data_IF_315000280821
#
_entry.id   IF_315000280821
#
_cell.length_a   1.000
_cell.length_b   1.000
_cell.length_c   1.000
_cell.angle_alpha   90.00
_cell.angle_beta   90.00
_cell.angle_gamma   90.00
#
_symmetry.space_group_name_H-M   'P 1'
#
loop_
_entity.id
_entity.type
_entity.pdbx_description
1 polymer ?
#
# COMPACT_ATOMS: atom_id res chain seq x y z
N UNK A 1 -43.23 24.39 25.42
CA UNK A 1 -44.39 23.89 25.49
C UNK A 1 -44.21 22.39 25.12
N UNK A 2 -43.48 21.75 26.20
CA UNK A 2 -44.16 20.44 26.61
C UNK A 2 -45.40 19.54 26.58
N UNK A 3 -44.95 18.30 25.46
CA UNK A 3 -46.01 17.05 25.55
C UNK A 3 -47.08 17.46 26.78
N UNK A 4 -48.28 16.63 25.35
CA UNK A 4 -49.02 15.33 26.51
C UNK A 4 -49.52 14.44 25.46
N UNK A 5 -49.37 13.20 25.64
CA UNK A 5 -49.54 11.59 25.48
C UNK A 5 -51.65 11.96 25.39
N UNK A 6 -52.44 10.97 24.43
CA UNK A 6 -53.25 9.79 25.12
C UNK A 6 -53.64 9.03 23.63
N UNK A 7 -53.39 7.96 24.53
CA UNK A 7 -53.89 6.25 23.68
C UNK A 7 -55.37 5.68 24.67
N UNK A 8 -55.74 5.40 23.91
CA UNK A 8 -56.73 4.20 24.40
C UNK A 8 -57.97 5.11 23.71
N UNK A 9 -58.87 4.18 22.43
CA UNK A 9 -59.31 2.87 22.66
C UNK A 9 -60.41 2.67 22.52
N UNK A 10 -61.52 2.18 21.33
CA UNK A 10 -62.13 0.62 21.29
C UNK A 10 -62.60 0.86 20.03
N UNK A 11 -62.22 -0.64 19.50
CA UNK A 11 -63.20 -0.98 18.34
C UNK A 11 -64.34 -1.53 18.35
N UNK A 12 -65.10 -1.99 17.39
CA UNK A 12 -64.73 -2.36 16.05
C UNK A 12 -65.47 -2.18 14.70
N UNK A 13 -64.62 -1.77 13.29
CA UNK A 13 -65.19 -2.55 12.03
C UNK A 13 -64.37 -3.26 11.32
N UNK A 14 -64.77 -4.47 11.25
CA UNK A 14 -63.68 -5.99 10.43
C UNK A 14 -63.56 -5.64 9.00
N UNK A 15 -62.27 -5.21 8.42
CA UNK A 15 -61.38 -5.25 7.60
C UNK A 15 -60.59 -6.43 7.10
N UNK A 16 -60.55 -7.39 6.93
CA UNK A 16 -59.82 -8.55 6.81
C UNK A 16 -59.39 -8.32 5.53
N UNK A 17 -57.86 -7.55 5.25
CA UNK A 17 -57.42 -8.00 3.69
C UNK A 17 -55.94 -8.02 4.44
N UNK A 18 -55.49 -9.19 4.50
CA UNK A 18 -53.53 -10.12 4.41
C UNK A 18 -53.49 -9.12 2.94
N UNK A 19 -51.87 -8.57 3.51
CA UNK A 19 -51.66 -8.13 2.71
C UNK A 19 -50.18 -8.22 3.55
N UNK A 20 -49.87 -9.13 4.12
CA UNK A 20 -48.09 -9.37 4.59
C UNK A 20 -47.25 -9.81 3.06
N UNK A 21 -47.39 -8.64 2.12
CA UNK A 21 -46.07 -8.88 1.36
C UNK A 21 -45.08 -8.24 1.61
N UNK A 22 -43.73 -9.44 2.13
CA UNK A 22 -42.55 -9.33 2.11
C UNK A 22 -42.18 -8.46 0.53
N UNK A 23 -41.45 -7.01 1.62
CA UNK A 23 -41.12 -6.58 1.09
C UNK A 23 -39.24 -6.90 1.09
N UNK A 24 -39.35 -7.93 -0.10
CA UNK A 24 -37.82 -8.22 -0.60
C UNK A 24 -36.95 -6.98 -0.98
N UNK A 25 -35.92 -6.60 -0.21
CA UNK A 25 -35.02 -6.18 -0.67
C UNK A 25 -34.55 -6.85 -2.23
N UNK A 26 -35.07 -6.10 -3.16
CA UNK A 26 -34.69 -5.99 -4.63
C UNK A 26 -32.97 -6.09 -4.21
N UNK A 27 -32.35 -7.05 -4.01
CA UNK A 27 -30.38 -6.94 -4.45
C UNK A 27 -30.16 -6.66 -5.76
N UNK A 28 -29.96 -5.56 -6.25
CA UNK A 28 -29.79 -5.14 -7.32
C UNK A 28 -28.47 -6.19 -7.84
N UNK A 29 -27.79 -6.78 -8.36
CA UNK A 29 -26.97 -7.75 -8.53
C UNK A 29 -26.53 -7.13 -9.50
N UNK A 30 -26.08 -5.84 -9.75
CA UNK A 30 -25.51 -4.96 -10.85
C UNK A 30 -23.96 -5.84 -10.62
N UNK A 31 -24.32 -6.15 -12.18
CA UNK A 31 -22.69 -6.44 -11.91
C UNK A 31 -21.49 -5.59 -12.98
N UNK A 32 -20.55 -5.60 -11.57
CA UNK A 32 -19.54 -4.34 -11.03
C UNK A 32 -18.92 -4.47 -12.36
N UNK A 33 -19.01 -3.29 -13.52
CA UNK A 33 -18.00 -3.27 -14.70
C UNK A 33 -16.79 -2.71 -13.83
N UNK A 34 -15.82 -3.12 -14.25
CA UNK A 34 -14.74 -2.14 -13.87
C UNK A 34 -13.77 -1.89 -15.15
N UNK A 35 -13.02 -0.79 -15.20
CA UNK A 35 -12.15 -0.32 -16.74
C UNK A 35 -10.90 -0.37 -16.70
N UNK A 36 -10.64 -0.50 -14.79
CA UNK A 36 -9.05 -0.74 -14.29
C UNK A 36 -8.50 -2.21 -15.20
N UNK A 37 -7.19 -1.54 -15.90
CA UNK A 37 -6.90 -3.00 -16.55
C UNK A 37 -5.85 -3.89 -15.51
N UNK A 38 -6.38 -5.04 -16.06
CA UNK A 38 -6.38 -6.23 -15.37
C UNK A 38 -4.77 -6.49 -15.17
N UNK A 39 -4.74 -7.20 -13.67
CA UNK A 39 -3.33 -7.11 -13.14
C UNK A 39 -2.80 -8.45 -13.94
N UNK A 40 -1.41 -7.88 -14.48
CA UNK A 40 -0.41 -9.29 -15.51
C UNK A 40 0.56 -9.76 -14.19
N UNK A 41 1.58 -10.65 -14.51
CA UNK A 41 2.06 -11.11 -13.75
C UNK A 41 3.45 -10.11 -13.96
N UNK A 42 4.23 -9.80 -12.76
CA UNK A 42 5.24 -9.34 -12.89
C UNK A 42 6.52 -10.07 -13.39
N UNK A 43 7.43 -9.60 -13.35
CA UNK A 43 8.84 -10.00 -13.92
C UNK A 43 10.04 -8.96 -13.80
N UNK A 44 11.27 -10.01 -12.89
CA UNK A 44 12.49 -8.99 -12.93
C UNK A 44 13.05 -9.18 -13.84
N UNK A 45 13.90 -8.28 -13.55
CA UNK A 45 15.28 -8.76 -15.30
C UNK A 45 15.87 -9.92 -15.07
N UNK A 46 17.09 -10.36 -16.34
CA UNK A 46 17.79 -11.51 -16.12
C UNK A 46 18.83 -11.14 -15.29
N UNK A 47 19.29 -12.00 -14.27
CA UNK A 47 20.58 -11.85 -13.11
C UNK A 47 19.55 -11.31 -11.80
N UNK A 48 18.54 -10.44 -12.13
CA UNK A 48 17.99 -9.81 -10.80
C UNK A 48 16.98 -10.43 -10.20
N UNK A 49 16.49 -9.95 -9.05
CA UNK A 49 15.68 -10.06 -7.61
C UNK A 49 14.97 -9.53 -7.75
N UNK A 50 13.21 -9.31 -7.62
CA UNK A 50 12.81 -8.13 -6.96
C UNK A 50 12.41 -7.58 -5.75
N UNK A 51 12.95 -6.22 -5.35
CA UNK A 51 14.05 -5.80 -4.27
C UNK A 51 15.18 -5.49 -4.43
N UNK A 52 15.80 -5.60 -5.49
CA UNK A 52 17.12 -5.47 -5.77
C UNK A 52 17.73 -4.20 -6.64
N UNK A 53 18.89 -3.54 -5.83
CA UNK A 53 18.73 -2.42 -6.22
C UNK A 53 19.31 -2.39 -7.42
N UNK A 54 19.10 -1.17 -8.48
CA UNK A 54 19.41 -1.08 -9.38
C UNK A 54 20.13 0.61 -9.45
N UNK A 55 20.03 1.32 -8.74
CA UNK A 55 20.60 2.75 -8.39
C UNK A 55 21.03 2.79 -7.33
N UNK A 56 22.22 2.85 -6.59
CA UNK A 56 22.60 3.54 -5.32
C UNK A 56 22.55 4.34 -4.95
N UNK A 57 22.20 4.25 -3.74
CA UNK A 57 22.63 6.02 -2.75
C UNK A 57 23.73 6.21 -2.24
N UNK A 58 24.07 7.59 -2.68
CA UNK A 58 25.35 8.31 -2.55
C UNK A 58 25.94 7.82 -1.16
N UNK A 59 27.27 7.43 -0.54
CA UNK A 59 27.86 7.27 0.87
C UNK A 59 27.31 8.66 1.58
N UNK A 60 26.93 9.87 1.38
CA UNK A 60 27.11 10.41 2.42
C UNK A 60 26.28 12.15 1.77
N UNK A 61 25.25 12.57 2.75
CA UNK A 61 24.36 13.13 2.50
C UNK A 61 24.78 14.69 3.04
N UNK A 62 24.01 15.50 2.78
CA UNK A 62 23.30 17.13 3.63
C UNK A 62 22.21 16.67 4.02
N UNK A 63 21.82 17.11 5.64
CA UNK A 63 20.66 17.90 5.37
C UNK A 63 20.00 18.69 4.36
N UNK A 64 18.67 18.87 4.32
CA UNK A 64 18.26 19.37 2.64
C UNK A 64 18.08 18.75 1.65
N UNK A 65 19.28 17.81 1.30
CA UNK A 65 19.71 17.17 0.31
C UNK A 65 18.31 15.70 0.23
N UNK A 66 18.94 15.27 -1.00
CA UNK A 66 17.73 13.95 -1.30
C UNK A 66 18.34 12.76 -1.51
N UNK A 67 18.34 11.97 -0.59
CA UNK A 67 18.38 10.54 -0.63
C UNK A 67 17.64 9.54 -1.51
N UNK A 68 18.24 9.44 -3.39
CA UNK A 68 17.31 8.52 -4.11
C UNK A 68 18.21 7.28 -4.43
N UNK A 69 17.09 6.34 -4.48
CA UNK A 69 17.35 4.85 -4.50
C UNK A 69 16.66 4.61 -5.48
N UNK A 70 16.85 3.57 -6.46
CA UNK A 70 16.06 3.04 -7.17
C UNK A 70 16.26 1.52 -7.51
N UNK A 71 14.61 0.24 -7.45
CA UNK A 71 14.74 -0.79 -6.86
C UNK A 71 14.28 -1.36 -8.32
N UNK A 72 14.66 -2.65 -8.25
CA UNK A 72 13.73 -3.63 -9.34
C UNK A 72 12.10 -3.72 -8.45
N UNK A 73 11.10 -3.04 -9.25
CA UNK A 73 9.69 -3.01 -8.60
C UNK A 73 9.14 -4.45 -9.00
N UNK A 74 7.65 -3.78 -8.09
CA UNK A 74 6.29 -4.26 -8.90
C UNK A 74 4.94 -3.70 -8.74
N UNK A 75 4.27 -4.06 -9.61
CA UNK A 75 2.84 -3.27 -9.14
C UNK A 75 2.20 -2.84 -7.77
N UNK A 76 2.02 -1.88 -7.56
CA UNK A 76 2.04 -1.82 -5.84
C UNK A 76 0.36 -2.37 -5.54
N UNK A 77 -0.29 -2.43 -6.68
CA UNK A 77 -1.97 -2.96 -6.72
C UNK A 77 -1.48 -4.18 -5.89
N UNK A 78 -0.45 -4.87 -6.11
CA UNK A 78 -0.58 -6.14 -5.67
C UNK A 78 -0.43 -6.15 -4.16
N UNK A 79 0.01 -5.42 -3.46
CA UNK A 79 0.27 -5.30 -2.29
C UNK A 79 -1.28 -4.96 -1.26
N UNK A 80 -1.81 -3.77 -2.17
CA UNK A 80 -3.17 -3.19 -1.44
C UNK A 80 -3.84 -4.36 -1.50
N UNK A 81 -4.07 -5.29 -2.28
CA UNK A 81 -5.21 -6.44 -2.23
C UNK A 81 -4.96 -7.40 -1.21
N UNK A 82 -4.17 -7.60 -0.66
CA UNK A 82 -3.20 -8.45 0.78
C UNK A 82 -3.09 -8.05 1.81
N UNK A 83 -3.10 -6.31 1.82
CA UNK A 83 -2.62 -5.87 3.31
C UNK A 83 -3.35 -4.61 3.37
N UNK A 84 -3.86 -4.68 4.77
CA UNK A 84 -4.51 -2.76 4.73
C UNK A 84 -3.39 -1.72 5.32
N UNK A 85 -2.90 -2.41 6.32
CA UNK A 85 -1.50 -1.61 6.70
C UNK A 85 0.14 -1.93 6.24
N UNK A 86 -0.05 -1.91 5.01
CA UNK A 86 1.15 -1.88 4.65
C UNK A 86 2.41 -0.92 4.27
N UNK A 87 3.43 -0.52 4.68
CA UNK A 87 4.37 0.27 4.46
C UNK A 87 4.99 -0.37 2.64
N UNK A 88 4.96 1.02 1.90
CA UNK A 88 6.16 0.58 0.65
C UNK A 88 7.56 1.45 0.99
N UNK A 89 7.96 1.74 1.92
CA UNK A 89 9.45 2.21 1.79
C UNK A 89 9.04 2.74 3.53
N UNK A 90 10.57 2.29 4.18
CA UNK A 90 11.22 2.61 5.57
C UNK A 90 12.52 3.47 5.21
N UNK A 91 12.74 4.75 6.00
CA UNK A 91 13.99 5.59 6.89
C UNK A 91 14.14 4.40 7.81
N UNK A 92 15.71 4.02 7.99
CA UNK A 92 15.66 3.30 8.97
C UNK A 92 17.50 4.26 9.67
N UNK A 93 17.42 4.20 11.01
CA UNK A 93 19.07 4.93 11.34
C UNK A 93 19.14 3.72 12.09
N UNK A 94 20.65 3.91 12.20
CA UNK A 94 21.66 2.63 12.80
C UNK A 94 21.91 3.51 14.10
N UNK A 95 21.17 2.13 15.03
CA UNK A 95 21.63 2.76 16.68
C UNK A 95 22.66 1.62 17.21
N UNK A 96 24.14 2.30 17.24
CA UNK A 96 25.60 1.31 17.63
C UNK A 96 25.07 0.66 19.27
N UNK A 97 24.24 1.53 20.22
CA UNK A 97 23.73 0.71 21.96
C UNK A 97 23.23 -0.53 21.20
N UNK A 98 22.24 -0.43 20.64
CA UNK A 98 21.63 -1.69 20.74
C UNK A 98 21.47 -2.32 19.30
N UNK A 99 22.75 -1.83 18.25
CA UNK A 99 23.42 -2.78 17.30
C UNK A 99 21.85 -3.22 16.54
N UNK A 100 21.31 -2.20 16.31
CA UNK A 100 20.12 -2.27 15.44
C UNK A 100 19.08 -1.03 15.03
N UNK A 101 18.26 -1.43 13.70
CA UNK A 101 18.28 -0.18 12.80
C UNK A 101 16.57 0.04 13.63
N UNK A 102 16.29 1.26 13.38
CA UNK A 102 14.88 1.72 13.97
C UNK A 102 14.17 2.41 12.90
N UNK A 103 12.92 2.48 12.64
CA UNK A 103 12.29 3.21 11.64
C UNK A 103 12.38 4.86 11.59
N UNK A 104 12.78 5.57 11.16
CA UNK A 104 12.55 7.06 11.41
C UNK A 104 11.84 7.81 9.93
N UNK A 105 11.46 7.22 9.53
CA UNK A 105 10.41 7.71 7.98
C UNK A 105 9.92 7.16 7.62
N UNK A 106 8.45 6.14 6.87
CA UNK A 106 7.74 5.51 6.08
C UNK A 106 7.03 6.31 5.04
N UNK A 107 6.11 5.48 4.24
CA UNK A 107 5.88 6.01 2.96
C UNK A 107 4.51 7.23 2.95
N UNK A 108 3.98 7.09 4.81
CA UNK A 108 3.05 8.41 5.30
C UNK A 108 3.77 9.79 5.66
N UNK A 109 5.31 9.68 5.72
CA UNK A 109 5.92 10.57 5.77
C UNK A 109 6.15 11.76 4.90
N UNK A 110 5.71 12.69 5.40
CA UNK A 110 5.70 14.23 4.28
C UNK A 110 7.04 14.24 3.14
N UNK A 111 7.67 13.78 3.98
CA UNK A 111 9.38 13.91 3.41
C UNK A 111 9.99 12.59 2.54
N UNK A 112 9.24 11.42 2.61
CA UNK A 112 9.27 10.57 1.32
C UNK A 112 8.74 10.26 0.54
N UNK A 113 9.27 10.18 -1.25
CA UNK A 113 8.24 9.81 -1.98
C UNK A 113 8.29 8.32 -2.55
N UNK A 114 7.57 7.98 -3.57
CA UNK A 114 7.63 6.57 -4.01
C UNK A 114 6.95 6.62 -5.32
N UNK A 115 8.21 6.55 -6.16
CA UNK A 115 7.28 6.52 -7.67
C UNK A 115 7.63 5.15 -8.37
N UNK A 116 6.19 4.84 -8.57
CA UNK A 116 6.79 3.19 -9.26
C UNK A 116 6.73 4.14 -11.37
N UNK A 117 7.67 3.06 -11.78
CA UNK A 117 7.38 3.29 -13.02
C UNK A 117 7.20 1.87 -13.78
N UNK A 118 6.12 2.22 -14.91
CA UNK A 118 5.68 0.70 -15.45
C UNK A 118 6.74 0.22 -16.40
N UNK A 119 7.95 -0.55 -16.63
CA UNK A 119 8.62 -1.03 -17.49
C UNK A 119 7.64 -2.01 -18.81
N UNK A 120 8.72 -2.70 -19.61
CA UNK A 120 8.05 -3.65 -20.79
C UNK A 120 7.66 -4.84 -19.89
N UNK A 121 6.87 -6.07 -20.72
CA UNK A 121 6.66 -7.34 -20.13
C UNK A 121 6.82 -7.76 -18.85
N UNK A 122 6.19 -6.48 -18.11
CA UNK A 122 5.59 -7.07 -16.81
C UNK A 122 7.10 -6.40 -15.44
N UNK A 123 8.57 -5.96 -16.55
CA UNK A 123 9.25 -5.15 -15.26
C UNK A 123 8.64 -4.15 -14.94
N UNK A 124 8.86 -3.11 -14.05
CA UNK A 124 8.75 -1.84 -13.05
C UNK A 124 9.93 -2.17 -12.32
N UNK A 125 10.47 -0.60 -12.62
CA UNK A 125 11.19 0.26 -10.98
C UNK A 125 10.75 1.32 -9.87
N UNK A 126 11.13 0.92 -9.57
CA UNK A 126 10.48 1.55 -7.88
C UNK A 126 11.44 2.64 -7.37
N UNK A 127 11.41 4.19 -7.57
CA UNK A 127 12.55 4.68 -7.17
C UNK A 127 11.78 5.44 -5.71
N UNK A 128 12.32 5.77 -4.70
CA UNK A 128 12.12 6.03 -3.39
C UNK A 128 13.12 7.30 -3.30
N UNK A 129 12.53 8.51 -2.79
CA UNK A 129 13.15 9.41 -2.51
C UNK A 129 13.12 9.66 -0.88
N UNK A 130 14.40 10.31 0.02
CA UNK A 130 14.20 10.89 1.11
C UNK A 130 14.31 12.16 0.92
N UNK A 131 13.82 13.62 1.33
CA UNK A 131 14.02 14.50 1.32
C UNK A 131 14.77 14.90 2.89
N UNK A 132 15.86 15.03 3.43
CA UNK A 132 16.53 14.82 4.45
C UNK A 132 16.74 16.47 5.29
N UNK A 133 15.38 15.78 6.50
CA UNK A 133 14.82 17.94 7.28
C UNK A 133 15.61 18.36 7.64
N UNK A 134 15.96 19.50 7.65
CA UNK A 134 17.07 20.30 8.11
C UNK A 134 17.65 19.87 9.71
N UNK A 135 16.92 19.13 10.15
CA UNK A 135 16.92 19.04 11.81
C UNK A 135 16.86 17.15 12.02
N UNK A 136 17.85 16.72 10.99
CA UNK A 136 17.73 15.19 11.17
C UNK A 136 19.08 14.90 11.79
N UNK A 137 18.95 13.82 12.82
CA UNK A 137 20.03 13.67 13.56
C UNK A 137 21.41 13.13 12.49
N UNK A 138 22.67 13.69 12.74
CA UNK A 138 23.97 12.98 12.03
C UNK A 138 23.86 11.48 12.52
N UNK A 139 24.10 10.73 11.62
CA UNK A 139 24.19 8.85 12.18
C UNK A 139 24.24 8.01 10.33
N UNK A 140 23.98 7.20 10.80
CA UNK A 140 23.90 6.14 9.54
C UNK A 140 22.25 5.59 9.59
N UNK A 141 22.09 5.98 8.02
CA UNK A 141 20.81 5.65 7.74
C UNK A 141 20.61 4.48 6.60
N UNK A 142 19.57 4.08 6.45
CA UNK A 142 19.20 3.26 4.87
C UNK A 142 17.93 3.29 4.82
N UNK A 143 17.54 2.71 3.26
CA UNK A 143 16.12 2.88 2.98
C UNK A 143 15.88 1.60 2.56
N UNK A 144 14.64 1.05 2.64
CA UNK A 144 14.18 -0.06 2.81
C UNK A 144 12.85 -0.20 1.57
N UNK A 145 12.71 -1.47 0.45
CA UNK A 145 11.37 -1.15 -0.11
C UNK A 145 10.58 -2.53 0.38
N UNK A 146 9.09 -2.72 -0.18
CA UNK A 146 8.62 -3.85 0.84
C UNK A 146 7.61 -3.31 -0.71
N UNK A 147 7.06 -4.35 -0.99
CA UNK A 147 6.14 -4.87 -1.82
C UNK A 147 5.37 -6.61 -1.98
N UNK A 148 4.98 -6.99 -2.93
CA UNK A 148 4.25 -7.93 -3.07
C UNK A 148 4.78 -8.23 -5.00
N UNK A 149 5.04 -9.08 -5.74
CA UNK A 149 4.94 -9.10 -7.14
C UNK A 149 4.22 -10.38 -6.77
N UNK A 150 3.27 -10.51 -8.29
CA UNK A 150 2.30 -11.30 -9.07
C UNK A 150 2.84 -12.24 -9.69
N UNK A 151 2.42 -13.63 -9.51
CA UNK A 151 2.99 -15.11 -9.88
C UNK A 151 1.96 -15.52 -10.10
N UNK A 152 1.71 -15.40 -11.82
CA UNK A 152 0.58 -16.56 -12.03
C UNK A 152 1.16 -18.51 -12.14
N UNK A 153 0.22 -18.61 -11.51
CA UNK A 153 0.63 -20.59 -11.62
C UNK A 153 -0.33 -21.22 -12.57
N UNK A 154 -1.74 -20.13 -13.32
CA UNK A 154 -2.22 -20.91 -14.47
C UNK A 154 -3.55 -19.85 -15.23
N UNK A 155 -3.83 -20.06 -16.11
CA UNK A 155 -4.47 -18.80 -16.36
C UNK A 155 -5.39 -18.11 -15.59
N UNK A 156 -5.90 -18.72 -14.52
CA UNK A 156 -6.64 -18.64 -13.66
C UNK A 156 -6.93 -18.27 -12.10
N UNK A 157 -5.63 -18.69 -12.18
CA UNK A 157 -4.46 -18.47 -10.63
C UNK A 157 -3.60 -18.17 -10.23
N UNK A 158 -3.54 -16.73 -9.60
CA UNK A 158 -2.13 -16.10 -9.67
C UNK A 158 -2.39 -16.31 -7.83
N UNK A 159 -0.73 -15.78 -7.48
CA UNK A 159 -0.51 -15.68 -6.20
C UNK A 159 0.22 -14.07 -5.80
N UNK A 160 0.36 -13.82 -5.06
CA UNK A 160 1.17 -12.54 -4.66
C UNK A 160 2.44 -12.71 -3.60
N UNK A 161 3.27 -12.95 -3.38
CA UNK A 161 4.39 -13.00 -2.82
C UNK A 161 5.09 -11.84 -2.50
N UNK A 162 5.70 -11.58 -1.33
CA UNK A 162 6.41 -10.75 -0.79
C UNK A 162 7.79 -10.52 -1.04
N UNK A 163 8.19 -9.49 -1.06
CA UNK A 163 9.77 -9.45 -0.61
C UNK A 163 10.42 -7.95 -0.27
N UNK A 164 11.42 -7.97 -0.15
CA UNK A 164 11.73 -6.66 0.43
C UNK A 164 13.16 -6.75 -0.17
N UNK A 165 13.28 -5.23 -0.48
CA UNK A 165 15.00 -4.70 -0.87
C UNK A 165 15.54 -3.58 0.04
N UNK A 166 16.58 -3.29 0.16
CA UNK A 166 17.62 -2.16 0.94
C UNK A 166 18.76 -1.94 0.17
N UNK A 167 18.82 -0.56 0.63
CA UNK A 167 20.06 0.02 -0.03
C UNK A 167 21.19 -0.54 0.56
N UNK A 168 22.63 -0.09 0.33
CA UNK A 168 23.68 0.64 1.16
C UNK A 168 23.55 1.75 2.09
N UNK A 169 24.21 1.28 2.94
CA UNK A 169 24.00 2.34 4.37
C UNK A 169 24.52 3.88 3.49
N UNK A 170 24.14 4.81 4.40
CA UNK A 170 24.94 5.81 4.23
C UNK A 170 24.90 6.64 5.06
N UNK A 171 25.97 8.00 5.20
CA UNK A 171 25.69 8.49 6.50
C UNK A 171 25.24 10.42 6.20
N UNK A 172 24.83 10.70 7.04
CA UNK A 172 23.75 11.87 7.41
C UNK A 172 24.81 12.96 8.22
#
# INVERSE_FOLDING_TARGET
MRLHQLFMGHTPFLLIFNCTEDLQRLLLRIGNLTLVPLLTADRAPASKTFGDVLQEVRQQYRAREVAEVTFVGANPRNSAENATEHNFLTVEKYNSTSDSWHVVQNDASWDTRFYWTKGFFGRSNVTIEWHIPHDTEPGVYRIRYFGHYRKNLSLTHAVSIPFEGTSSAFEI
#
